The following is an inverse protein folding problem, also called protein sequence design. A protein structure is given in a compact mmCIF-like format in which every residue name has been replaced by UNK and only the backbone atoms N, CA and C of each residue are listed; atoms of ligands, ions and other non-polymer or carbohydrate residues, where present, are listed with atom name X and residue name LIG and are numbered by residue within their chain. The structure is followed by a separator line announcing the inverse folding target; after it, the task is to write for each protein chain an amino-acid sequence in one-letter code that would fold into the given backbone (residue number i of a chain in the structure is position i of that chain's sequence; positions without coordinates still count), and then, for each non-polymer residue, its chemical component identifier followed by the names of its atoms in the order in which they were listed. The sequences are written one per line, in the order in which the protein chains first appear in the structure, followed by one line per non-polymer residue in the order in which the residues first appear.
data_IF_799021333641
#
_entry.id   IF_799021333641
#
_cell.length_a   1.000
_cell.length_b   1.000
_cell.length_c   1.000
_cell.angle_alpha   90.00
_cell.angle_beta   90.00
_cell.angle_gamma   90.00
#
_symmetry.space_group_name_H-M   'P 1'
#
loop_
_entity.id
_entity.type
_entity.pdbx_description
1 polymer ?
#
# COMPACT_ATOMS: atom_id res chain seq x y z
N UNK A 1 -4.11 0.13 -13.61
CA UNK A 1 -2.25 0.60 -13.08
C UNK A 1 -1.47 -0.83 -13.13
N UNK A 2 -0.42 -0.65 -13.59
CA UNK A 2 0.41 -2.20 -13.68
C UNK A 2 0.55 -2.93 -12.74
N UNK A 3 0.46 -2.27 -11.24
CA UNK A 3 0.45 -3.10 -9.89
C UNK A 3 -0.29 -3.53 -9.75
N UNK A 4 -1.38 -3.39 -9.93
CA UNK A 4 -2.91 -3.90 -9.61
C UNK A 4 -3.20 -5.75 -10.39
N UNK A 5 -2.20 -5.68 -11.58
CA UNK A 5 -1.86 -7.31 -12.30
C UNK A 5 -1.62 -8.14 -11.00
N UNK A 6 -1.04 -7.47 -9.88
CA UNK A 6 -0.13 -8.69 -9.36
C UNK A 6 -1.08 -8.80 -8.13
N UNK A 7 -1.92 -8.26 -7.91
CA UNK A 7 -2.73 -7.81 -6.11
C UNK A 7 -3.12 -9.25 -5.77
N UNK A 8 -4.01 -10.04 -6.89
CA UNK A 8 -4.31 -11.10 -6.64
C UNK A 8 -3.68 -12.35 -5.59
N UNK A 9 -2.55 -12.31 -6.40
CA UNK A 9 -1.18 -13.60 -5.80
C UNK A 9 -0.74 -12.27 -4.58
N UNK A 10 -0.73 -11.56 -4.54
CA UNK A 10 0.19 -10.41 -3.21
C UNK A 10 -0.80 -10.41 -2.45
N UNK A 11 -2.26 -10.31 -2.26
CA UNK A 11 -2.89 -10.64 -1.10
C UNK A 11 -3.75 -12.02 -0.87
N UNK A 12 -2.92 -12.75 -1.38
CA UNK A 12 -2.92 -13.91 -1.11
C UNK A 12 -1.79 -14.43 0.34
N UNK A 13 -1.06 -14.16 -0.39
CA UNK A 13 0.19 -13.94 0.52
C UNK A 13 0.34 -13.01 1.51
N UNK A 14 -0.34 -11.79 1.81
CA UNK A 14 -0.58 -11.19 2.65
C UNK A 14 -1.38 -11.36 3.83
N UNK A 15 -2.79 -12.08 3.37
CA UNK A 15 -3.52 -12.66 3.62
C UNK A 15 -2.79 -14.25 4.59
N UNK A 16 -2.19 -14.85 4.11
CA UNK A 16 -1.90 -15.86 4.81
C UNK A 16 -0.45 -15.45 5.88
N UNK A 17 -0.21 -14.03 5.83
CA UNK A 17 1.10 -13.67 6.45
C UNK A 17 -0.08 -12.72 8.03
N UNK A 18 -1.31 -12.48 7.86
CA UNK A 18 -1.91 -11.61 8.58
C UNK A 18 -2.08 -10.35 8.41
N UNK A 19 -1.08 -9.86 7.21
CA UNK A 19 -0.81 -8.29 6.98
C UNK A 19 -2.36 -7.85 6.07
N UNK A 20 -2.56 -6.85 6.20
CA UNK A 20 -3.27 -6.15 6.13
C UNK A 20 -3.62 -4.90 4.58
N UNK A 21 -3.75 -4.57 3.57
CA UNK A 21 -3.65 -3.73 2.28
C UNK A 21 -4.54 -2.43 2.43
N UNK A 22 -3.54 -1.33 2.86
CA UNK A 22 -4.48 -0.18 2.80
C UNK A 22 -4.10 1.08 1.87
N UNK A 23 -4.86 1.00 1.09
CA UNK A 23 -4.95 2.32 -0.53
C UNK A 23 -5.07 3.68 0.43
N UNK A 24 -4.00 4.78 0.08
CA UNK A 24 -4.13 5.78 0.43
C UNK A 24 -4.36 6.62 -1.15
N UNK A 25 -5.36 7.49 -1.24
CA UNK A 25 -5.57 8.35 -2.50
C UNK A 25 -4.97 9.69 -2.23
N UNK A 26 -4.57 10.24 -3.06
CA UNK A 26 -3.56 11.47 -2.44
C UNK A 26 -4.42 12.84 -4.28
N UNK A 27 -5.50 12.61 -4.06
CA UNK A 27 -6.27 13.12 -5.25
C UNK A 27 -6.60 14.37 -4.65
N UNK A 28 -6.44 15.96 -4.63
CA UNK A 28 -7.26 16.95 -3.96
C UNK A 28 -8.55 17.28 -4.40
N UNK A 29 -8.84 16.80 -5.77
CA UNK A 29 -10.17 16.95 -6.26
C UNK A 29 -10.77 15.72 -6.91
N UNK A 30 -10.84 14.52 -5.93
CA UNK A 30 -11.36 13.05 -6.80
C UNK A 30 -12.37 13.35 -7.01
N UNK A 31 -12.73 12.84 -7.78
CA UNK A 31 -14.58 12.66 -8.36
C UNK A 31 -14.73 10.82 -8.03
N UNK A 32 -15.28 11.23 -7.03
CA UNK A 32 -15.46 9.99 -5.74
C UNK A 32 -16.42 8.64 -6.54
N UNK A 33 -17.05 9.07 -7.57
CA UNK A 33 -17.40 7.68 -8.35
C UNK A 33 -17.12 7.35 -9.12
N UNK A 34 -15.80 8.52 -10.05
CA UNK A 34 -14.60 7.38 -10.62
C UNK A 34 -14.10 6.92 -9.54
N UNK A 35 -13.13 7.17 -8.68
CA UNK A 35 -12.89 6.69 -7.90
C UNK A 35 -13.48 5.21 -7.61
N UNK A 36 -14.58 5.00 -6.28
CA UNK A 36 -15.08 4.04 -6.39
C UNK A 36 -15.50 2.95 -7.61
N UNK A 37 -15.43 3.57 -8.49
CA UNK A 37 -15.82 2.72 -9.90
C UNK A 37 -14.48 1.88 -10.39
N UNK A 38 -13.00 2.63 -9.79
CA UNK A 38 -11.57 2.30 -10.03
C UNK A 38 -11.96 1.03 -8.76
N UNK A 39 -11.84 0.97 -7.90
CA UNK A 39 -11.92 0.02 -6.43
C UNK A 39 -12.54 -1.22 -7.22
N UNK A 40 -13.81 -1.13 -7.33
CA UNK A 40 -14.53 -1.89 -7.87
C UNK A 40 -14.19 -2.47 -8.78
N UNK A 41 -13.87 -2.18 -10.44
CA UNK A 41 -13.19 -2.67 -11.39
C UNK A 41 -11.83 -3.61 -11.09
N UNK A 42 -11.03 -2.89 -10.21
CA UNK A 42 -9.68 -3.40 -10.11
C UNK A 42 -9.88 -4.67 -8.75
N UNK A 43 -11.18 -4.77 -8.85
CA UNK A 43 -10.92 -5.49 -7.24
C UNK A 43 -10.13 -5.21 -6.28
N UNK A 44 -10.05 -3.90 -5.75
CA UNK A 44 -9.15 -3.86 -4.45
C UNK A 44 -9.85 -3.43 -3.27
N UNK A 45 -9.86 -4.93 -2.14
CA UNK A 45 -9.99 -5.07 -1.27
C UNK A 45 -9.47 -5.05 -0.56
N UNK A 46 -10.11 -4.35 0.69
CA UNK A 46 -9.46 -3.82 1.73
C UNK A 46 -9.67 -2.66 2.48
N UNK A 47 -8.72 -1.58 2.91
CA UNK A 47 -8.80 -0.85 3.26
C UNK A 47 -8.72 0.85 2.46
N UNK A 48 -9.88 1.62 2.05
CA UNK A 48 -9.49 2.85 1.30
C UNK A 48 -9.51 4.19 2.00
N UNK A 49 -8.70 4.71 2.15
CA UNK A 49 -8.40 6.22 2.92
C UNK A 49 -7.80 7.46 2.03
N UNK A 50 -9.14 8.42 2.38
CA UNK A 50 -8.56 9.79 1.59
C UNK A 50 -7.36 10.47 2.09
N UNK A 51 -6.13 11.12 1.95
CA UNK A 51 -5.05 11.55 2.20
C UNK A 51 -6.17 13.01 3.20
N UNK A 52 -5.40 13.51 4.11
CA UNK A 52 -5.22 14.89 4.85
C UNK A 52 -4.28 15.27 5.49
N UNK A 53 -4.03 16.19 5.21
CA UNK A 53 -3.33 17.03 5.58
C UNK A 53 -2.16 16.63 7.33
N UNK A 54 -2.82 15.79 7.73
CA UNK A 54 -1.89 15.23 8.92
C UNK A 54 -1.67 14.11 8.61
N UNK A 55 -2.15 13.54 7.73
CA UNK A 55 -1.92 12.00 7.29
C UNK A 55 -0.04 12.43 6.59
N UNK A 56 -0.45 13.13 5.47
CA UNK A 56 0.73 13.64 4.49
C UNK A 56 1.79 13.96 5.18
N UNK A 57 1.52 14.77 6.43
CA UNK A 57 2.83 15.12 7.31
C UNK A 57 3.41 13.99 8.14
N UNK A 58 2.62 13.23 8.50
CA UNK A 58 3.17 12.01 9.07
C UNK A 58 4.24 11.07 8.07
N UNK A 59 3.17 10.77 7.54
CA UNK A 59 3.83 9.98 6.31
C UNK A 59 4.90 10.55 5.41
N UNK A 60 5.14 11.63 5.02
CA UNK A 60 6.53 12.72 4.91
C UNK A 60 7.40 12.28 6.25
N UNK A 61 7.39 12.60 7.17
CA UNK A 61 8.40 12.41 8.39
C UNK A 61 8.63 10.99 7.91
N UNK A 62 7.92 9.90 7.73
CA UNK A 62 8.66 8.79 7.66
C UNK A 62 9.23 7.97 6.84
N UNK A 63 8.97 9.13 5.79
CA UNK A 63 10.18 8.91 4.19
C UNK A 63 9.14 8.96 2.94
N UNK A 64 7.91 9.34 3.15
CA UNK A 64 7.18 8.72 1.86
C UNK A 64 7.51 10.46 1.34
N UNK A 65 7.49 9.95 -0.08
CA UNK A 65 8.34 11.69 -0.68
C UNK A 65 7.56 12.09 -2.06
N UNK A 66 6.75 12.01 -2.25
CA UNK A 66 5.17 12.83 -2.79
C UNK A 66 5.60 11.62 -4.00
N UNK A 67 6.11 10.83 -4.58
CA UNK A 67 6.05 9.81 -5.85
C UNK A 67 5.50 8.93 -5.51
N UNK A 68 4.43 8.33 -6.70
CA UNK A 68 3.23 7.08 -6.77
C UNK A 68 3.28 6.04 -8.37
N UNK A 69 3.21 5.07 -7.84
CA UNK A 69 3.11 4.74 -6.58
C UNK A 69 4.09 4.48 -5.81
N UNK A 70 4.00 4.53 -4.41
CA UNK A 70 4.86 4.40 -3.20
C UNK A 70 4.41 3.16 -2.22
N UNK A 71 4.92 2.49 -1.89
CA UNK A 71 4.66 1.30 -1.10
C UNK A 71 5.60 1.16 0.51
N UNK A 72 4.94 1.05 1.68
CA UNK A 72 5.29 1.40 3.14
C UNK A 72 5.03 -0.25 3.90
N UNK A 73 5.39 -0.28 4.34
CA UNK A 73 5.59 -1.27 5.58
C UNK A 73 5.49 -0.82 6.71
N UNK A 74 4.19 -0.93 7.47
CA UNK A 74 4.13 -0.72 9.23
C UNK A 74 3.49 -1.68 9.51
N UNK A 75 4.17 -1.99 10.84
CA UNK A 75 4.16 -2.99 12.35
C UNK A 75 2.69 -3.09 13.06
N UNK A 76 2.71 -3.78 13.79
CA UNK A 76 1.36 -3.86 14.71
C UNK A 76 1.19 -2.77 15.49
N UNK A 77 2.28 -1.99 15.81
CA UNK A 77 2.27 -0.34 16.73
C UNK A 77 1.95 0.85 15.98
N UNK A 78 2.31 1.07 14.66
CA UNK A 78 2.10 1.72 13.74
C UNK A 78 3.57 1.89 13.49
N UNK A 79 4.46 1.63 13.54
CA UNK A 79 5.50 2.22 13.28
C UNK A 79 5.98 2.10 12.06
N UNK A 80 7.43 2.70 11.22
CA UNK A 80 6.92 2.73 9.82
C UNK A 80 8.25 1.44 9.66
N UNK A 81 8.34 0.01 9.20
CA UNK A 81 9.44 -0.45 9.07
C UNK A 81 10.23 -0.66 8.00
N UNK A 82 9.34 -0.40 6.89
CA UNK A 82 10.00 0.10 5.54
C UNK A 82 9.52 1.01 5.03
N UNK A 83 10.15 1.92 4.55
CA UNK A 83 9.28 3.49 3.66
C UNK A 83 9.98 3.38 2.54
N UNK A 84 9.99 2.80 1.55
CA UNK A 84 10.52 2.23 0.54
C UNK A 84 10.41 0.90 -0.11
N UNK A 85 9.19 0.07 -0.01
CA UNK A 85 8.87 -1.01 -0.06
C UNK A 85 9.20 -1.29 -1.61
N UNK A 86 9.57 -2.21 -1.63
CA UNK A 86 9.22 -2.99 -3.31
C UNK A 86 7.77 -2.87 -3.84
N UNK A 87 7.86 -3.07 -5.25
CA UNK A 87 6.35 -3.25 -5.57
C UNK A 87 5.96 -4.34 -6.06
N UNK A 88 4.54 -4.35 -6.48
CA UNK A 88 3.68 -5.67 -6.20
C UNK A 88 4.81 -6.34 -7.61
N UNK A 89 4.87 -5.47 -8.40
CA UNK A 89 5.80 -5.82 -10.34
C UNK A 89 7.05 -6.72 -9.26
N UNK A 90 7.38 -6.14 -8.54
CA UNK A 90 8.87 -6.85 -8.24
C UNK A 90 8.71 -7.99 -7.45
N UNK A 91 7.53 -8.75 -7.48
CA UNK A 91 7.26 -10.06 -7.06
C UNK A 91 8.53 -10.90 -6.16
N UNK A 92 9.65 -11.44 -6.34
CA UNK A 92 10.59 -12.24 -5.88
C UNK A 92 11.03 -11.56 -4.25
N UNK A 93 11.22 -9.70 -5.14
CA UNK A 93 12.07 -9.41 -4.40
C UNK A 93 11.32 -8.95 -2.87
N UNK A 94 10.18 -8.49 -3.16
CA UNK A 94 9.10 -7.84 -2.50
C UNK A 94 8.90 -9.13 -1.16
N UNK A 95 8.34 -10.14 -1.82
CA UNK A 95 8.38 -11.50 -1.24
C UNK A 95 9.19 -11.53 -0.17
N UNK A 96 10.63 -11.80 -0.50
CA UNK A 96 11.78 -11.88 0.15
C UNK A 96 12.05 -10.42 1.52
N UNK A 97 11.60 -9.50 1.19
CA UNK A 97 11.93 -8.12 2.07
C UNK A 97 10.76 -8.67 3.13
N UNK A 98 9.57 -9.13 2.62
CA UNK A 98 8.30 -9.52 3.85
C UNK A 98 9.16 -10.47 5.06
N UNK A 99 9.41 -11.72 4.05
CA UNK A 99 10.15 -12.77 4.95
C UNK A 99 11.71 -12.47 5.80
N UNK A 100 11.98 -11.01 5.35
CA UNK A 100 12.78 -10.69 6.23
C UNK A 100 12.48 -9.78 7.15
N UNK A 101 11.91 -9.35 7.26
CA UNK A 101 10.71 -8.54 8.40
C UNK A 101 9.98 -9.28 8.90
N UNK A 102 9.71 -10.02 9.09
CA UNK A 102 8.74 -11.05 9.88
C UNK A 102 9.43 -12.18 10.50
N UNK A 103 10.96 -12.36 10.31
CA UNK A 103 12.21 -12.60 11.14
C UNK A 103 12.13 -12.47 12.42
N UNK A 104 11.85 -11.13 12.70
CA UNK A 104 12.64 -9.92 14.03
C UNK A 104 11.18 -10.38 14.66
#
# INVERSE_FOLDING_TARGET
FEEFKHNDELKSYLSSEGIEMVYINFDDNIDEAKWLNSIRNNKLTGYHIRENESLMRDLAKNGFNNRLPTYMIIDEQGEVVESNAFRPSDKEKLYEQFKNLLKE
#
